data_IF_205935013389
#
_entry.id   IF_205935013389
#
_cell.length_a   1.000
_cell.length_b   1.000
_cell.length_c   1.000
_cell.angle_alpha   90.00
_cell.angle_beta   90.00
_cell.angle_gamma   90.00
#
_symmetry.space_group_name_H-M   'P 1'
#
loop_
_entity.id
_entity.type
_entity.pdbx_description
1 polymer ?
#
# COMPACT_ATOMS: atom_id res chain seq x y z
N UNK A 1 -2.91 -6.01 9.65
CA UNK A 1 -2.18 -6.26 11.09
C UNK A 1 0.01 -5.85 11.38
N UNK A 2 -0.05 -4.82 11.52
CA UNK A 2 1.31 -4.69 11.21
C UNK A 2 2.47 -5.98 12.06
N UNK A 3 1.32 -6.84 12.64
CA UNK A 3 2.69 -7.85 13.18
C UNK A 3 3.49 -7.70 14.70
N UNK A 4 4.79 -7.95 14.98
CA UNK A 4 5.38 -7.13 15.49
C UNK A 4 5.60 -5.75 15.50
N UNK A 5 5.46 -4.78 16.20
CA UNK A 5 5.23 -2.93 15.81
C UNK A 5 7.08 -3.06 15.88
N UNK A 6 8.01 -3.65 17.12
CA UNK A 6 9.10 -3.22 16.96
C UNK A 6 10.25 -3.43 15.67
N UNK A 7 9.54 -4.62 14.85
CA UNK A 7 9.96 -4.74 14.13
C UNK A 7 9.50 -4.28 12.20
N UNK A 8 8.59 -3.26 12.57
CA UNK A 8 7.59 -2.79 11.60
C UNK A 8 8.27 -1.49 11.68
N UNK A 9 9.13 -1.39 10.34
CA UNK A 9 9.80 -0.24 9.62
C UNK A 9 10.10 0.11 10.81
N UNK A 10 11.22 -0.20 11.15
CA UNK A 10 12.57 0.24 12.47
C UNK A 10 13.22 1.17 12.29
N UNK A 11 13.76 1.77 11.21
CA UNK A 11 15.00 2.35 10.18
C UNK A 11 13.55 3.38 9.74
N UNK A 12 12.33 3.80 9.49
CA UNK A 12 11.98 4.43 8.56
C UNK A 12 11.53 5.39 9.67
N UNK A 13 11.34 6.67 8.84
CA UNK A 13 10.41 8.21 9.32
C UNK A 13 9.14 8.37 8.70
N UNK A 14 8.18 8.26 9.66
CA UNK A 14 6.78 7.58 9.83
C UNK A 14 5.88 9.35 9.80
N UNK A 15 5.06 9.31 8.44
CA UNK A 15 4.32 10.33 8.26
C UNK A 15 3.06 9.86 8.40
N UNK A 16 2.12 10.28 9.21
CA UNK A 16 0.36 9.69 9.56
C UNK A 16 -0.42 10.67 9.43
N UNK A 17 -0.86 10.44 8.22
CA UNK A 17 -2.30 11.03 8.08
C UNK A 17 -3.62 10.44 8.37
N UNK A 18 -4.42 10.61 9.15
CA UNK A 18 -5.71 10.66 9.10
C UNK A 18 -6.93 11.59 9.76
N UNK A 19 -7.98 11.34 9.72
CA UNK A 19 -8.89 12.39 9.86
C UNK A 19 -9.33 12.51 11.43
N UNK A 20 -9.25 11.05 12.21
CA UNK A 20 -9.22 10.79 13.42
C UNK A 20 -7.95 11.19 14.31
N UNK A 21 -7.73 12.24 14.97
CA UNK A 21 -6.31 12.39 16.29
C UNK A 21 -6.21 11.35 17.35
N UNK A 22 -7.38 10.44 17.47
CA UNK A 22 -7.19 9.49 18.63
C UNK A 22 -6.18 8.61 17.74
N UNK A 23 -6.39 8.10 16.60
CA UNK A 23 -5.52 7.06 15.19
C UNK A 23 -4.07 7.27 15.66
N UNK A 24 -3.68 8.63 15.29
CA UNK A 24 -2.22 9.06 15.50
C UNK A 24 -1.37 9.09 16.78
N UNK A 25 -0.05 7.87 16.13
CA UNK A 25 0.41 7.19 17.17
C UNK A 25 -0.01 6.73 17.98
N UNK A 26 -1.21 5.88 17.89
CA UNK A 26 -1.77 5.22 19.00
C UNK A 26 -1.05 3.59 18.78
N UNK A 27 -0.60 3.55 17.83
CA UNK A 27 0.40 1.87 17.27
C UNK A 27 1.97 2.51 16.74
N UNK A 28 1.92 3.31 16.54
CA UNK A 28 3.53 3.30 16.22
C UNK A 28 3.50 5.33 16.55
N UNK A 29 4.55 5.66 16.85
CA UNK A 29 5.17 6.97 16.61
C UNK A 29 5.31 7.38 15.17
N UNK A 30 4.52 8.58 14.90
CA UNK A 30 4.54 9.22 14.00
C UNK A 30 5.67 10.39 14.18
N UNK A 31 6.34 10.88 13.07
CA UNK A 31 7.48 11.86 13.24
C UNK A 31 6.51 12.78 12.36
N UNK A 32 6.17 13.27 11.82
CA UNK A 32 4.80 13.82 11.48
C UNK A 32 3.58 13.64 11.22
N UNK A 33 3.31 13.91 12.55
CA UNK A 33 1.24 13.79 12.57
C UNK A 33 0.85 14.83 11.81
N UNK A 34 -0.44 14.34 11.12
CA UNK A 34 -1.37 15.72 9.84
C UNK A 34 -2.85 15.02 10.65
N UNK A 35 -3.50 15.61 10.88
CA UNK A 35 -4.99 15.64 10.99
C UNK A 35 -5.91 16.55 10.38
N UNK A 36 -6.09 15.57 9.59
CA UNK A 36 -7.39 15.84 8.36
C UNK A 36 -7.86 14.91 7.42
N UNK A 37 -8.91 15.26 6.36
CA UNK A 37 -9.40 14.75 5.15
C UNK A 37 -8.13 14.32 4.21
N UNK A 38 -7.69 12.61 3.80
CA UNK A 38 -6.81 12.90 3.34
C UNK A 38 -7.33 13.31 1.61
N UNK A 39 -8.08 13.26 0.87
CA UNK A 39 -8.21 13.89 0.22
C UNK A 39 -7.56 15.33 -0.11
N UNK A 40 -7.70 15.75 0.83
CA UNK A 40 -7.18 17.66 0.70
C UNK A 40 -5.80 17.68 1.20
N UNK A 41 -5.05 16.52 2.26
CA UNK A 41 -4.02 16.10 2.67
C UNK A 41 -3.19 16.11 1.03
N UNK A 42 -3.69 14.93 0.65
CA UNK A 42 -2.71 14.60 -0.79
C UNK A 42 -2.75 16.03 -1.90
N UNK A 43 -4.25 16.59 -1.69
CA UNK A 43 -4.40 17.75 -2.78
C UNK A 43 -2.84 18.77 -2.48
N UNK A 44 -2.87 19.24 -1.03
CA UNK A 44 -1.82 19.79 -0.71
C UNK A 44 -0.31 19.78 -0.85
N UNK A 45 0.06 17.92 -0.85
CA UNK A 45 0.66 17.65 -0.78
C UNK A 45 1.20 17.55 -2.17
N UNK A 46 0.44 16.88 -2.89
CA UNK A 46 0.38 17.59 -5.34
C UNK A 46 1.35 18.15 -5.40
N UNK A 47 0.26 19.46 -4.60
CA UNK A 47 0.52 21.18 -5.37
C UNK A 47 2.04 21.40 -4.66
N UNK A 48 2.25 21.10 -3.73
CA UNK A 48 3.95 21.14 -3.24
C UNK A 48 4.82 20.62 -3.71
N UNK A 49 4.43 19.00 -4.29
CA UNK A 49 5.74 18.15 -4.32
C UNK A 49 5.92 18.59 -6.14
N UNK A 50 4.76 19.06 -6.77
CA UNK A 50 4.86 19.59 -8.45
C UNK A 50 5.50 20.99 -8.46
N UNK A 51 5.32 21.89 -7.76
CA UNK A 51 6.20 23.25 -7.58
C UNK A 51 7.31 22.79 -7.63
N UNK A 52 7.83 21.93 -6.35
CA UNK A 52 9.05 22.02 -6.01
C UNK A 52 9.63 20.70 -7.34
N UNK A 53 9.21 19.95 -8.20
CA UNK A 53 9.29 19.41 -9.91
C UNK A 53 9.70 20.61 -10.36
N UNK A 54 9.03 21.99 -10.36
CA UNK A 54 8.79 22.80 -11.76
C UNK A 54 10.28 23.41 -11.13
N UNK A 55 10.67 23.88 -9.60
CA UNK A 55 11.73 24.36 -9.41
C UNK A 55 13.04 23.12 -9.58
N UNK A 56 12.83 22.04 -10.23
CA UNK A 56 14.36 21.36 -10.39
C UNK A 56 14.60 20.45 -9.27
N UNK A 57 13.78 20.56 -8.20
CA UNK A 57 14.48 19.81 -7.29
C UNK A 57 13.06 18.18 -7.03
N UNK A 58 14.01 17.34 -7.57
CA UNK A 58 13.07 16.02 -7.58
C UNK A 58 14.33 14.68 -7.48
N UNK A 59 13.88 14.01 -6.54
CA UNK A 59 13.80 12.79 -5.66
C UNK A 59 14.41 11.48 -6.94
N UNK A 60 15.64 11.30 -6.61
CA UNK A 60 15.82 9.90 -7.22
C UNK A 60 15.78 8.86 -6.70
N UNK A 61 14.61 7.94 -7.29
CA UNK A 61 14.13 6.98 -6.23
C UNK A 61 14.20 5.70 -7.56
N UNK A 62 15.20 5.29 -8.27
CA UNK A 62 15.27 4.59 -9.47
C UNK A 62 16.12 3.14 -8.92
N UNK A 63 17.25 3.44 -8.28
CA UNK A 63 17.65 2.50 -7.38
C UNK A 63 16.59 1.51 -6.50
N UNK A 64 15.68 1.95 -5.83
CA UNK A 64 14.47 1.50 -4.72
C UNK A 64 13.46 1.31 -5.99
N UNK A 65 12.90 1.49 -7.13
CA UNK A 65 11.80 1.39 -7.81
C UNK A 65 12.63 -0.42 -8.65
N UNK A 66 13.66 -0.21 -8.70
CA UNK A 66 14.55 -1.31 -9.38
C UNK A 66 14.80 -2.79 -8.42
N UNK A 67 14.84 -2.47 -7.19
CA UNK A 67 14.53 -3.03 -6.27
C UNK A 67 13.63 -3.81 -5.53
N UNK A 68 12.58 -2.82 -5.06
CA UNK A 68 11.09 -3.47 -5.20
C UNK A 68 10.67 -4.26 -6.27
N UNK A 69 10.80 -3.75 -7.92
CA UNK A 69 10.61 -4.66 -8.98
C UNK A 69 11.42 -6.11 -8.82
N UNK A 70 12.81 -6.11 -8.41
CA UNK A 70 13.10 -7.40 -8.15
C UNK A 70 12.85 -8.30 -7.40
N UNK A 71 12.23 -7.75 -5.93
CA UNK A 71 11.41 -8.98 -5.06
C UNK A 71 9.99 -9.15 -5.92
N UNK A 72 9.51 -8.47 -6.43
CA UNK A 72 8.39 -8.74 -7.32
C UNK A 72 8.29 -9.89 -8.00
N UNK A 73 9.45 -9.46 -8.87
CA UNK A 73 10.11 -10.80 -9.45
C UNK A 73 10.18 -12.10 -9.04
N UNK A 74 10.63 -11.95 -7.77
CA UNK A 74 11.37 -13.38 -7.02
C UNK A 74 10.24 -13.80 -6.16
N UNK A 75 9.69 -13.15 -5.83
CA UNK A 75 8.37 -13.88 -5.04
C UNK A 75 7.26 -13.09 -5.57
N UNK A 76 6.50 -13.77 -7.00
CA UNK A 76 5.39 -13.57 -7.54
C UNK A 76 4.37 -14.04 -6.44
N UNK A 77 3.11 -13.60 -6.86
CA UNK A 77 1.80 -14.20 -6.29
C UNK A 77 1.43 -15.22 -7.00
N UNK A 78 1.40 -16.55 -6.50
CA UNK A 78 1.12 -17.50 -6.82
C UNK A 78 0.52 -18.94 -5.81
N UNK A 79 -0.14 -20.16 -6.83
CA UNK A 79 -0.38 -20.82 -5.92
C UNK A 79 -0.30 -22.35 -6.90
N UNK A 80 -0.07 -23.35 -6.04
CA UNK A 80 -0.02 -24.35 -6.15
C UNK A 80 -1.87 -25.22 -6.75
N UNK A 81 -1.22 -26.18 -7.83
CA UNK A 81 -2.85 -26.60 -8.47
C UNK A 81 -2.91 -27.83 -8.00
N UNK A 82 -3.84 -28.14 -7.30
CA UNK A 82 -4.27 -29.64 -6.90
C UNK A 82 -4.58 -30.72 -7.82
N UNK A 83 -3.58 -31.85 -7.52
CA UNK A 83 -3.99 -33.09 -8.57
C UNK A 83 -5.42 -33.23 -8.90
N UNK A 84 -6.89 -32.67 -7.74
CA UNK A 84 -7.75 -32.70 -7.79
C UNK A 84 -8.45 -31.94 -7.28
N UNK A 85 -9.83 -31.62 -8.01
CA UNK A 85 -10.65 -30.50 -7.61
C UNK A 85 -9.81 -29.16 -7.80
N UNK A 86 -10.66 -28.36 -7.30
CA UNK A 86 -10.61 -26.78 -7.74
C UNK A 86 -9.04 -25.91 -6.33
N UNK A 87 -8.53 -25.25 -6.41
CA UNK A 87 -8.21 -24.21 -5.76
C UNK A 87 -8.62 -23.20 -5.62
N UNK A 88 -9.10 -22.52 -4.19
CA UNK A 88 -9.71 -21.63 -3.93
C UNK A 88 -9.17 -19.99 -4.53
N UNK A 89 -7.87 -20.14 -4.99
CA UNK A 89 -7.18 -18.88 -5.66
C UNK A 89 -7.41 -19.18 -7.12
N UNK A 90 -7.67 -20.25 -7.29
CA UNK A 90 -7.78 -20.26 -9.14
C UNK A 90 -9.34 -19.51 -9.08
N UNK A 91 -10.48 -20.28 -8.49
CA UNK A 91 -11.66 -19.92 -8.77
C UNK A 91 -11.67 -18.03 -8.10
N UNK A 92 -10.74 -17.59 -7.33
CA UNK A 92 -11.03 -16.32 -7.06
C UNK A 92 -10.13 -15.23 -8.34
N UNK A 93 -9.24 -15.94 -8.89
CA UNK A 93 -8.62 -15.59 -10.28
C UNK A 93 -9.31 -15.56 -11.38
N UNK A 94 -10.15 -16.55 -11.36
CA UNK A 94 -11.26 -16.88 -12.77
C UNK A 94 -12.42 -15.83 -12.57
N UNK A 95 -12.68 -15.59 -10.97
CA UNK A 95 -13.87 -14.70 -11.45
C UNK A 95 -13.10 -13.10 -11.51
N UNK A 96 -12.52 -12.90 -10.95
CA UNK A 96 -11.69 -11.52 -11.22
C UNK A 96 -11.48 -11.37 -12.81
N UNK A 97 -10.84 -12.40 -13.61
CA UNK A 97 -10.45 -12.12 -14.99
C UNK A 97 -12.05 -12.26 -16.09
N UNK A 98 -13.25 -12.64 -15.65
CA UNK A 98 -14.34 -12.64 -16.20
C UNK A 98 -15.91 -11.30 -15.64
N UNK A 99 -15.39 -10.82 -14.18
CA UNK A 99 -16.05 -9.98 -13.82
C UNK A 99 -15.53 -8.78 -14.79
N UNK A 100 -16.91 -7.90 -14.84
CA UNK A 100 -16.17 -6.38 -15.12
C UNK A 100 -16.09 -5.37 -14.56
N UNK A 101 -15.39 -4.07 -14.90
CA UNK A 101 -14.62 -2.88 -14.23
C UNK A 101 -15.38 -2.67 -12.94
N UNK A 102 -17.28 -2.57 -12.80
CA UNK A 102 -17.61 -2.07 -11.98
C UNK A 102 -18.32 -3.50 -10.82
N UNK A 103 -17.15 -4.52 -10.91
CA UNK A 103 -17.90 -6.05 -9.80
C UNK A 103 -17.47 -5.18 -8.50
N UNK A 104 -18.84 -5.48 -7.87
CA UNK A 104 -18.48 -5.27 -6.45
C UNK A 104 -18.33 -6.75 -6.04
N UNK A 105 -17.39 -6.94 -5.20
CA UNK A 105 -16.94 -8.23 -4.00
C UNK A 105 -17.28 -7.68 -2.99
N UNK A 106 -18.12 -9.34 -2.27
CA UNK A 106 -18.22 -9.07 -1.05
C UNK A 106 -17.25 -10.86 -0.14
N UNK A 107 -16.78 -10.58 0.67
CA UNK A 107 -16.24 -11.83 1.48
C UNK A 107 -16.83 -11.90 2.89
N UNK A 108 -16.82 -13.31 3.31
CA UNK A 108 -16.89 -13.49 5.06
C UNK A 108 -15.45 -13.32 5.71
N UNK A 109 -14.89 -14.09 6.58
CA UNK A 109 -13.65 -14.21 7.40
C UNK A 109 -13.24 -15.70 6.99
N UNK A 110 -11.86 -15.65 6.14
CA UNK A 110 -11.33 -16.78 6.41
C UNK A 110 -9.82 -16.66 6.14
#
# INVERSE_FOLDING_TARGET
VTGNLDSFAPNAKVIHADIDPAEIGKNRYADVPIVGDVREVLTDLIAVLSAEKEAGKEGDYEGWIAFVAGIKKSYPLGYDLPAEGLSPQYVIERLGKISGEDTIFTAGVG
#
